data_IF_991542773522
#
_entry.id   IF_991542773522
#
_cell.length_a   1.000
_cell.length_b   1.000
_cell.length_c   1.000
_cell.angle_alpha   90.00
_cell.angle_beta   90.00
_cell.angle_gamma   90.00
#
_symmetry.space_group_name_H-M   'P 1'
#
loop_
_entity.id
_entity.type
_entity.pdbx_description
1 polymer ?
#
# COMPACT_ATOMS: atom_id res chain seq x y z
N UNK A 1 9.25 -22.98 -6.08
CA UNK A 1 8.25 -21.66 -6.07
C UNK A 1 8.42 -21.23 -7.29
N UNK A 2 6.78 -20.89 -7.95
CA UNK A 2 6.49 -20.19 -9.08
C UNK A 2 7.11 -18.38 -9.39
N UNK A 3 8.29 -18.41 -10.28
CA UNK A 3 9.11 -17.18 -10.36
C UNK A 3 8.16 -16.11 -10.89
N UNK A 4 6.78 -16.21 -11.24
CA UNK A 4 6.28 -14.68 -11.17
C UNK A 4 4.90 -14.50 -9.98
N UNK A 5 5.07 -15.14 -8.88
CA UNK A 5 4.31 -14.99 -8.03
C UNK A 5 5.52 -14.42 -6.72
N UNK A 6 6.49 -14.77 -6.69
CA UNK A 6 7.47 -14.16 -6.45
C UNK A 6 7.91 -12.96 -6.87
N UNK A 7 8.10 -12.64 -8.03
CA UNK A 7 7.82 -11.29 -8.26
C UNK A 7 6.81 -10.78 -8.31
N UNK A 8 5.55 -10.73 -8.03
CA UNK A 8 4.66 -10.04 -8.29
C UNK A 8 4.66 -9.33 -6.68
N UNK A 9 4.45 -10.86 -5.36
CA UNK A 9 4.28 -10.34 -4.05
C UNK A 9 5.80 -9.26 -3.19
N UNK A 10 6.92 -9.28 -4.42
CA UNK A 10 8.25 -8.25 -3.64
C UNK A 10 7.76 -7.47 -4.47
N UNK A 11 6.96 -7.37 -5.61
CA UNK A 11 7.01 -6.13 -6.78
C UNK A 11 8.52 -5.84 -7.45
N UNK A 12 8.82 -6.86 -8.61
CA UNK A 12 9.98 -7.51 -9.12
C UNK A 12 11.66 -7.40 -8.24
N UNK A 13 11.41 -7.70 -7.35
CA UNK A 13 12.32 -7.82 -6.46
C UNK A 13 12.60 -6.76 -5.61
N UNK A 14 12.26 -5.68 -5.55
CA UNK A 14 12.03 -4.51 -4.04
C UNK A 14 12.42 -4.96 -3.44
N UNK A 15 11.05 -5.66 -3.01
CA UNK A 15 10.83 -6.38 -1.58
C UNK A 15 12.42 -6.82 -1.23
N UNK A 16 13.36 -7.74 -2.08
CA UNK A 16 14.47 -8.24 -1.87
C UNK A 16 15.56 -7.30 -1.42
N UNK A 17 15.56 -5.68 -1.53
CA UNK A 17 16.50 -5.08 -1.11
C UNK A 17 16.98 -5.28 0.02
N UNK A 18 18.21 -5.30 0.53
CA UNK A 18 18.73 -5.37 1.86
C UNK A 18 18.50 -4.29 3.11
N UNK A 19 18.43 -3.40 2.50
CA UNK A 19 18.10 -1.94 3.72
C UNK A 19 17.16 -1.09 3.24
N UNK A 20 16.32 -1.39 4.37
CA UNK A 20 14.62 -0.72 4.35
C UNK A 20 13.46 -0.77 2.91
N UNK A 21 13.35 -2.03 2.46
CA UNK A 21 12.69 -2.46 1.37
C UNK A 21 11.52 -2.14 0.88
N UNK A 22 10.57 -1.85 2.59
CA UNK A 22 9.53 -0.77 1.78
C UNK A 22 9.35 0.38 1.85
N UNK A 23 10.47 1.48 2.62
CA UNK A 23 10.93 2.45 2.50
C UNK A 23 11.23 3.12 0.67
N UNK A 24 12.20 1.87 0.24
CA UNK A 24 12.25 1.65 -1.36
C UNK A 24 10.89 2.08 -2.65
N UNK A 25 9.94 0.46 -1.43
CA UNK A 25 9.14 0.42 -2.45
C UNK A 25 8.10 1.18 -2.68
N UNK A 26 7.54 1.91 -0.81
CA UNK A 26 6.34 3.01 -0.91
C UNK A 26 7.19 4.03 -1.78
N UNK A 27 8.74 4.27 -1.90
CA UNK A 27 8.67 5.59 -2.76
C UNK A 27 8.46 5.22 -3.76
N UNK A 28 8.63 4.32 -4.86
CA UNK A 28 8.88 3.87 -5.73
C UNK A 28 6.91 3.62 -6.39
N UNK A 29 6.19 3.18 -5.01
CA UNK A 29 4.90 2.82 -5.57
C UNK A 29 4.07 4.25 -5.49
N UNK A 30 4.80 5.69 -5.16
CA UNK A 30 4.21 6.80 -5.35
C UNK A 30 3.84 7.35 -6.48
N UNK A 31 5.61 7.01 -7.47
CA UNK A 31 5.93 7.67 -8.53
C UNK A 31 4.55 6.37 -9.25
N UNK A 32 5.09 5.46 -9.05
CA UNK A 32 3.83 4.61 -9.95
C UNK A 32 2.58 5.09 -10.42
N UNK A 33 2.13 5.11 -9.15
CA UNK A 33 0.64 5.49 -9.14
C UNK A 33 0.51 6.41 -9.31
N UNK A 34 1.18 7.95 -8.88
CA UNK A 34 1.04 9.21 -9.85
C UNK A 34 0.50 9.07 -11.48
N UNK A 35 2.09 8.42 -12.05
CA UNK A 35 1.49 7.99 -13.50
C UNK A 35 0.32 7.31 -13.83
N UNK A 36 0.01 6.53 -12.76
CA UNK A 36 -1.11 5.83 -13.34
C UNK A 36 -2.54 6.29 -13.08
N UNK A 37 -2.67 7.30 -12.14
CA UNK A 37 -3.60 7.84 -11.56
C UNK A 37 -4.15 8.75 -12.82
N UNK A 38 -2.73 9.51 -13.66
CA UNK A 38 -3.01 10.26 -14.55
C UNK A 38 -3.47 9.85 -15.93
N UNK A 39 -3.21 8.65 -16.36
CA UNK A 39 -3.18 8.15 -17.50
C UNK A 39 -4.73 7.37 -17.44
N UNK A 40 -5.00 6.75 -16.57
CA UNK A 40 -6.24 5.84 -16.13
C UNK A 40 -7.43 6.82 -16.12
N UNK A 41 -9.19 6.74 -16.35
CA UNK A 41 -9.38 6.92 -16.08
C UNK A 41 -9.98 6.62 -14.47
N UNK A 42 -10.91 7.24 -13.75
CA UNK A 42 -11.06 7.00 -12.26
C UNK A 42 -12.08 5.74 -12.26
N UNK A 43 -12.61 5.52 -12.89
CA UNK A 43 -13.51 4.22 -13.41
C UNK A 43 -12.28 2.79 -13.21
N UNK A 44 -11.55 3.16 -14.21
CA UNK A 44 -10.58 2.54 -14.72
C UNK A 44 -9.18 2.07 -13.62
N UNK A 45 -8.85 3.07 -13.27
CA UNK A 45 -8.06 3.43 -12.06
C UNK A 45 -8.20 2.20 -10.55
N UNK A 46 -9.97 2.56 -10.22
CA UNK A 46 -10.83 1.62 -9.36
C UNK A 46 -10.47 -0.12 -10.10
N UNK A 47 -11.39 -0.17 -10.43
CA UNK A 47 -11.01 -1.94 -11.48
C UNK A 47 -9.65 -2.12 -11.06
N UNK A 48 -8.48 -1.38 -11.39
CA UNK A 48 -6.95 -1.87 -11.75
C UNK A 48 -6.64 -2.19 -10.25
N UNK A 49 -7.52 -1.73 -8.80
CA UNK A 49 -7.06 -1.86 -7.40
C UNK A 49 -7.86 -2.97 -6.90
N UNK A 50 -8.73 -3.12 -7.52
CA UNK A 50 -9.27 -4.20 -7.27
C UNK A 50 -9.18 -5.77 -7.55
N UNK A 51 -8.54 -5.69 -8.83
CA UNK A 51 -8.00 -6.52 -9.87
C UNK A 51 -6.48 -7.32 -8.71
N UNK A 52 -5.84 -5.78 -8.61
CA UNK A 52 -4.55 -6.21 -7.90
C UNK A 52 -4.85 -6.41 -6.57
N UNK A 53 -5.79 -6.36 -6.33
CA UNK A 53 -6.43 -6.86 -4.46
C UNK A 53 -6.58 -8.35 -4.43
N UNK A 54 -7.64 -8.69 -5.49
CA UNK A 54 -7.55 -10.05 -5.32
C UNK A 54 -6.53 -10.72 -5.91
N UNK A 55 -5.77 -10.61 -6.93
CA UNK A 55 -4.21 -11.32 -7.22
C UNK A 55 -3.17 -11.35 -6.47
N UNK A 56 -3.27 -10.15 -5.26
CA UNK A 56 -2.29 -10.04 -4.25
C UNK A 56 -3.24 -11.10 -3.01
N UNK A 57 -3.73 -11.20 -2.62
CA UNK A 57 -4.59 -11.96 -1.66
C UNK A 57 -4.20 -13.56 -1.78
N UNK A 58 -4.66 -14.11 -3.53
CA UNK A 58 -4.47 -15.79 -4.01
C UNK A 58 -2.74 -15.82 -4.14
N UNK A 59 -1.75 -14.74 -4.37
CA UNK A 59 -0.25 -14.67 -4.72
C UNK A 59 0.63 -14.78 -3.42
N UNK A 60 0.14 -14.12 -2.40
CA UNK A 60 0.33 -13.94 -0.75
C UNK A 60 0.05 -14.97 -0.21
N UNK A 61 -1.08 -15.69 -0.24
CA UNK A 61 -1.66 -17.27 0.39
C UNK A 61 -0.60 -18.45 -0.15
N UNK A 62 -0.26 -17.76 -1.49
CA UNK A 62 0.76 -19.17 -2.22
C UNK A 62 1.91 -18.75 -1.95
N UNK A 63 2.31 -17.97 -1.71
CA UNK A 63 3.82 -17.64 -1.51
C UNK A 63 4.16 -18.15 0.00
N UNK A 64 3.36 -17.43 1.09
CA UNK A 64 3.29 -17.70 2.60
C UNK A 64 3.27 -19.43 2.41
N UNK A 65 2.62 -20.07 1.78
CA UNK A 65 2.85 -21.52 2.48
C UNK A 65 4.11 -22.39 1.84
N UNK A 66 4.48 -21.90 0.79
CA UNK A 66 5.59 -22.17 0.14
C UNK A 66 6.83 -21.43 1.05
N UNK A 67 6.79 -20.87 1.98
CA UNK A 67 8.18 -20.33 2.69
C UNK A 67 7.52 -20.69 4.55
N UNK A 68 8.19 -22.01 4.76
CA UNK A 68 7.84 -22.15 6.47
C UNK A 68 8.43 -20.88 7.41
N UNK A 69 8.31 -19.87 6.76
CA UNK A 69 8.81 -18.67 7.81
C UNK A 69 7.50 -17.72 8.25
N UNK A 70 7.42 -16.79 9.35
CA UNK A 70 7.12 -16.16 9.62
C UNK A 70 6.96 -14.63 8.99
N UNK A 71 5.81 -14.02 8.52
CA UNK A 71 5.95 -12.75 7.73
C UNK A 71 6.49 -12.15 6.95
N UNK A 72 7.02 -13.03 5.71
CA UNK A 72 8.28 -12.21 4.62
C UNK A 72 7.86 -10.45 4.71
N UNK A 73 9.13 -10.34 5.32
CA UNK A 73 9.23 -8.62 4.82
C UNK A 73 9.41 -8.30 3.53
N UNK A 74 9.80 -9.49 2.75
CA UNK A 74 10.55 -9.09 1.30
C UNK A 74 8.60 -8.78 0.46
N UNK A 75 7.51 -9.23 0.87
CA UNK A 75 6.19 -8.90 0.28
C UNK A 75 6.01 -7.50 0.47
N UNK A 76 5.76 -6.73 -0.17
CA UNK A 76 6.17 -5.27 -0.13
C UNK A 76 4.15 -5.07 -1.49
N UNK A 77 3.51 -6.01 -1.67
CA UNK A 77 2.44 -5.32 -2.43
C UNK A 77 1.54 -5.30 -1.71
N UNK A 78 1.33 -5.51 -0.50
CA UNK A 78 0.55 -5.01 0.43
C UNK A 78 0.69 -3.57 0.77
N UNK A 79 1.74 -2.74 0.81
CA UNK A 79 2.35 -1.95 1.01
C UNK A 79 2.11 -0.74 -0.24
N UNK A 80 2.53 -1.64 -1.71
CA UNK A 80 1.45 -1.12 -2.83
C UNK A 80 -0.09 -0.52 -2.92
N UNK A 81 -0.68 -1.39 -1.94
CA UNK A 81 -2.75 -1.84 -2.30
C UNK A 81 -2.73 -0.45 -1.08
N UNK A 82 -1.98 -0.40 -0.13
CA UNK A 82 -1.71 0.91 1.07
C UNK A 82 -1.77 2.08 0.49
N UNK A 83 -0.76 2.20 -0.54
CA UNK A 83 -0.22 3.59 -0.82
C UNK A 83 -1.13 3.70 -1.96
N UNK A 84 -1.70 2.81 -2.57
CA UNK A 84 -3.32 2.78 -3.80
C UNK A 84 -4.41 3.22 -3.47
N UNK A 85 -4.57 3.08 -2.25
CA UNK A 85 -5.91 3.82 -1.22
C UNK A 85 -5.66 4.73 -1.04
N UNK A 86 -4.45 5.44 -1.40
CA UNK A 86 -4.23 7.57 -1.12
C UNK A 86 -4.68 7.65 -2.38
N UNK A 87 -4.29 7.76 -3.62
CA UNK A 87 -4.74 7.77 -4.60
C UNK A 87 -5.79 8.11 -5.47
N UNK A 88 -6.73 6.83 -4.57
CA UNK A 88 -7.89 6.48 -4.67
C UNK A 88 -8.84 7.68 -4.28
N UNK A 89 -8.41 8.45 -2.91
CA UNK A 89 -8.68 9.48 -2.68
C UNK A 89 -8.50 10.66 -2.86
N UNK A 90 -6.93 10.42 -3.89
CA UNK A 90 -6.42 12.07 -4.24
C UNK A 90 -7.68 12.94 -4.39
N UNK A 91 -8.59 12.90 -5.40
CA UNK A 91 -9.70 14.00 -5.74
C UNK A 91 -10.42 14.55 -4.46
N UNK A 92 -10.21 13.95 -3.70
CA UNK A 92 -11.18 14.61 -2.25
C UNK A 92 -9.86 15.38 -1.51
N UNK A 93 -9.18 15.36 -1.58
CA UNK A 93 -7.98 16.11 -1.33
C UNK A 93 -7.35 17.23 -1.58
N UNK A 94 -7.24 18.36 -0.84
CA UNK A 94 -7.60 19.61 -1.21
C UNK A 94 -6.06 19.82 -1.30
N UNK A 95 -5.04 19.33 -1.41
CA UNK A 95 -3.52 19.67 -2.23
C UNK A 95 -3.06 20.33 -3.01
N UNK A 96 -3.08 21.39 -3.19
CA UNK A 96 -3.01 22.11 -4.49
C UNK A 96 -1.34 21.61 -5.74
N UNK A 97 -0.45 21.80 -4.53
CA UNK A 97 0.98 21.05 -4.85
C UNK A 97 1.34 19.49 -4.88
N UNK A 98 1.41 19.04 -5.98
CA UNK A 98 1.27 17.72 -6.40
C UNK A 98 2.99 17.21 -5.48
N UNK A 99 3.54 17.83 -5.05
CA UNK A 99 5.24 17.30 -4.41
C UNK A 99 4.95 17.66 -2.70
N UNK A 100 4.45 18.61 -2.31
CA UNK A 100 3.76 18.37 -1.05
C UNK A 100 3.06 17.48 -0.77
N UNK A 101 1.88 16.56 -1.17
CA UNK A 101 0.56 15.67 -1.56
C UNK A 101 1.90 14.41 -1.39
N UNK A 102 3.11 14.37 -2.25
CA UNK A 102 3.52 12.58 -2.63
C UNK A 102 4.58 12.90 -1.16
N UNK A 103 5.26 14.21 -0.89
CA UNK A 103 6.18 14.46 0.41
C UNK A 103 5.02 14.07 1.50
N UNK A 104 4.18 14.69 1.84
CA UNK A 104 3.21 14.64 2.77
C UNK A 104 2.76 12.74 3.58
N UNK A 105 2.20 12.45 2.31
CA UNK A 105 1.67 10.98 2.04
C UNK A 105 2.41 9.78 2.51
N UNK A 106 3.32 9.84 1.74
CA UNK A 106 4.72 9.57 2.03
C UNK A 106 5.36 9.05 3.49
N UNK A 107 5.14 10.19 4.12
CA UNK A 107 5.61 10.38 5.64
C UNK A 107 4.33 10.05 6.15
N UNK A 108 3.53 10.32 6.32
CA UNK A 108 2.28 9.87 6.87
C UNK A 108 1.96 8.43 7.12
N UNK A 109 2.00 7.32 5.64
CA UNK A 109 1.70 6.41 4.94
C UNK A 109 2.54 5.31 6.14
N UNK A 110 4.01 6.16 5.83
CA UNK A 110 5.02 5.38 6.62
C UNK A 110 4.99 5.05 8.36
N UNK A 111 4.76 6.27 9.04
CA UNK A 111 4.10 6.58 9.92
C UNK A 111 3.08 5.56 10.47
N UNK A 112 1.91 5.05 9.57
CA UNK A 112 0.93 4.68 9.80
C UNK A 112 1.40 3.52 10.04
N UNK A 113 2.06 3.06 8.95
CA UNK A 113 2.15 1.70 8.55
C UNK A 113 3.33 0.82 9.55
N UNK A 114 4.50 1.67 10.37
CA UNK A 114 5.61 1.35 10.92
C UNK A 114 4.63 1.33 12.72
N UNK A 115 3.79 2.44 12.87
CA UNK A 115 3.41 2.02 13.63
C UNK A 115 2.04 1.07 14.46
N UNK A 116 1.51 1.10 13.70
CA UNK A 116 0.23 0.52 13.15
C UNK A 116 -0.67 1.03 14.28
N UNK A 117 -1.42 2.05 14.69
CA UNK A 117 -2.26 2.19 15.30
C UNK A 117 -3.94 1.46 15.49
N UNK A 118 -4.15 1.55 16.76
CA UNK A 118 -5.36 0.78 16.80
C UNK A 118 -6.58 0.87 15.47
N UNK A 119 -7.63 0.04 15.30
CA UNK A 119 -7.35 -1.11 15.67
C UNK A 119 -6.65 -2.27 14.87
N UNK A 120 -5.48 -1.53 13.50
CA UNK A 120 -4.42 -2.52 12.86
C UNK A 120 -3.76 -3.65 13.93
N UNK A 121 -3.35 -2.94 14.89
CA UNK A 121 -2.80 -3.90 15.75
C UNK A 121 -3.77 -4.87 16.53
N UNK A 122 -5.30 -5.01 16.11
CA UNK A 122 -5.82 -5.79 17.00
C UNK A 122 -5.56 -7.60 15.55
N UNK A 123 -5.95 -6.88 14.52
CA UNK A 123 -5.99 -7.50 13.07
C UNK A 123 -4.57 -8.43 12.97
N UNK A 124 -3.23 -7.49 12.90
CA UNK A 124 -2.48 -7.92 13.00
C UNK A 124 -2.21 -9.48 13.51
N UNK A 125 -2.76 -9.17 15.25
CA UNK A 125 -2.61 -10.44 16.49
C UNK A 125 -3.42 -10.99 15.96
N UNK A 126 -4.14 -11.18 14.75
CA UNK A 126 -5.62 -12.14 15.26
C UNK A 126 -5.54 -13.40 13.85
N UNK A 127 -5.23 -12.31 12.94
CA UNK A 127 -5.15 -12.61 11.21
C UNK A 127 -4.33 -12.92 10.33
N UNK A 128 -3.60 -14.09 10.65
CA UNK A 128 -2.07 -14.31 10.53
C UNK A 128 -1.85 -15.01 9.19
N UNK A 129 -3.17 -13.97 8.08
CA UNK A 129 -3.36 -14.94 6.82
C UNK A 129 -3.07 -13.36 5.53
N UNK A 130 -2.88 -13.40 4.37
CA UNK A 130 -2.90 -12.55 3.49
C UNK A 130 -3.63 -11.20 3.76
N UNK A 131 -4.81 -11.48 4.00
CA UNK A 131 -5.97 -10.97 4.27
C UNK A 131 -5.25 -9.74 5.44
N UNK A 132 -5.64 -9.68 6.43
CA UNK A 132 -4.48 -9.59 8.04
C UNK A 132 -3.40 -8.83 7.23
N UNK A 133 -2.06 -8.88 6.40
CA UNK A 133 -1.08 -8.26 5.73
C UNK A 133 -1.73 -7.34 4.73
N UNK A 134 -2.56 -7.68 3.62
CA UNK A 134 -2.90 -6.67 3.04
C UNK A 134 -3.75 -5.47 3.87
N UNK A 135 -4.81 -5.87 4.87
CA UNK A 135 -5.39 -4.93 5.11
C UNK A 135 -4.95 -3.98 6.42
N UNK A 136 -4.05 -4.69 7.23
CA UNK A 136 -3.03 -3.36 7.75
C UNK A 136 -2.81 -2.54 7.14
N UNK A 137 -2.27 -2.18 5.70
CA UNK A 137 -1.30 -1.50 5.13
C UNK A 137 -2.63 -0.45 4.35
N UNK A 138 -3.66 -1.07 3.89
CA UNK A 138 -4.88 -0.42 3.34
C UNK A 138 -5.31 0.22 4.51
N UNK A 139 -5.38 -0.20 5.76
CA UNK A 139 -5.61 0.60 6.95
C UNK A 139 -4.44 1.64 7.09
N UNK A 140 -3.63 1.85 7.00
CA UNK A 140 -2.48 3.04 7.05
C UNK A 140 -2.95 4.01 5.90
N UNK A 141 -3.08 3.43 4.42
CA UNK A 141 -3.49 4.16 3.63
C UNK A 141 -4.92 4.84 4.26
N UNK A 142 -6.00 4.49 4.68
CA UNK A 142 -6.88 4.88 4.90
C UNK A 142 -6.46 6.44 6.19
N UNK A 143 -5.83 5.87 6.92
CA UNK A 143 -5.74 7.04 8.06
C UNK A 143 -4.54 8.07 7.67
N UNK A 144 -3.33 7.89 6.40
CA UNK A 144 -3.07 8.93 5.86
C UNK A 144 -4.00 9.60 5.21
N UNK A 145 -5.78 9.04 4.46
CA UNK A 145 -6.49 9.68 4.03
C UNK A 145 -7.31 10.42 4.54
N UNK A 146 -7.48 10.35 6.00
CA UNK A 146 -8.33 11.01 6.51
C UNK A 146 -7.81 11.99 7.39
N UNK A 147 -6.39 11.88 7.57
CA UNK A 147 -5.21 12.95 8.40
C UNK A 147 -4.82 14.00 7.18
N UNK A 148 -5.11 13.50 6.15
CA UNK A 148 -4.42 14.82 4.77
C UNK A 148 -5.98 15.13 4.66
N UNK A 149 -7.11 14.78 4.53
CA UNK A 149 -8.64 15.46 4.02
C UNK A 149 -8.82 16.42 5.73
N UNK A 150 -8.30 16.27 6.90
CA UNK A 150 -8.41 16.70 7.89
C UNK A 150 -7.65 18.44 8.18
N UNK A 151 -6.50 17.78 7.51
CA UNK A 151 -5.67 19.16 7.22
C UNK A 151 -5.86 20.08 6.59
N UNK A 152 -6.26 19.29 5.17
CA UNK A 152 -6.43 19.76 4.07
C UNK A 152 -7.79 20.27 3.46
N UNK A 153 -8.60 19.65 3.47
CA UNK A 153 -10.28 19.23 3.44
C UNK A 153 -11.02 20.35 4.13
N UNK A 154 -10.36 21.08 4.68
CA UNK A 154 -11.02 22.58 5.84
C UNK A 154 -10.64 24.34 4.80
N UNK A 155 -11.41 23.73 3.35
CA UNK A 155 -11.42 25.65 3.21
C UNK A 155 -12.96 25.42 2.92
N UNK A 156 -13.64 26.19 3.87
CA UNK A 156 -15.22 26.84 3.42
C UNK A 156 -14.72 28.06 2.91
#
# INVERSE_FOLDING_TARGET
MNNIIEKFVTFFNIGKIKFAPGTVGSTIFFFVLYFLFIKLTYLLFLLTFFIILIISILFINKYIKDKYEHDPKEVIIDEFLGCYVIFLFFPLIQITNIINFLIISFILFRLFDIIKLFPINLIDKKIKNSFGVIFDDILAGLYTVIVLIIIHGYKI
#
